data_IF_363550725737
#
_entry.id   IF_363550725737
#
_cell.length_a   1.000
_cell.length_b   1.000
_cell.length_c   1.000
_cell.angle_alpha   90.00
_cell.angle_beta   90.00
_cell.angle_gamma   90.00
#
_symmetry.space_group_name_H-M   'P 1'
#
loop_
_entity.id
_entity.type
_entity.pdbx_description
1 polymer ?
#
# COMPACT_ATOMS: atom_id res chain seq x y z
N UNK A 1 -4.95 3.26 14.86
CA UNK A 1 -3.87 3.74 13.79
C UNK A 1 -4.09 5.15 13.43
N UNK A 2 -3.24 5.97 13.83
CA UNK A 2 -4.07 7.07 13.50
C UNK A 2 -3.30 7.81 11.79
N UNK A 3 -4.74 8.38 11.42
CA UNK A 3 -4.85 8.88 10.22
C UNK A 3 -4.62 9.93 9.87
N UNK A 4 -5.05 11.08 11.05
CA UNK A 4 -5.66 12.75 11.22
C UNK A 4 -4.51 13.45 10.47
N UNK A 5 -3.62 12.58 9.79
CA UNK A 5 -2.87 13.56 9.52
C UNK A 5 -2.06 13.35 7.86
N UNK A 6 -2.73 12.23 7.41
CA UNK A 6 -2.69 12.19 6.08
C UNK A 6 -3.71 12.92 4.86
N UNK A 7 -3.14 13.57 3.74
CA UNK A 7 -3.23 13.91 2.72
C UNK A 7 -3.74 13.32 1.47
N UNK A 8 -5.17 13.18 0.70
CA UNK A 8 -4.92 12.32 -0.59
C UNK A 8 -3.75 12.26 -1.16
N UNK A 9 -3.38 10.88 -2.02
CA UNK A 9 -2.13 11.43 -3.18
C UNK A 9 -2.87 10.97 -4.51
N UNK A 10 -2.08 11.68 -5.30
CA UNK A 10 -2.92 11.15 -7.26
C UNK A 10 -1.38 10.48 -7.53
N UNK A 11 -1.99 9.17 -8.05
CA UNK A 11 -1.16 8.41 -8.68
C UNK A 11 -0.86 8.46 -10.31
N UNK A 12 -0.72 9.33 -11.30
CA UNK A 12 -0.88 9.36 -12.65
C UNK A 12 -0.10 9.04 -13.19
N UNK A 13 1.37 9.01 -12.46
CA UNK A 13 2.24 8.50 -13.49
C UNK A 13 3.31 7.66 -12.74
N UNK A 14 3.74 6.55 -13.27
CA UNK A 14 5.25 5.88 -13.13
C UNK A 14 5.82 6.95 -12.40
N UNK A 15 6.66 7.91 -13.25
CA UNK A 15 7.84 8.49 -11.96
C UNK A 15 7.22 9.48 -10.81
N UNK A 16 5.61 9.57 -10.66
CA UNK A 16 5.17 10.22 -9.28
C UNK A 16 5.43 8.73 -8.21
N UNK A 17 4.84 7.65 -8.62
CA UNK A 17 5.04 6.59 -8.08
C UNK A 17 6.54 6.34 -7.78
N UNK A 18 7.48 6.25 -8.99
CA UNK A 18 8.69 5.98 -8.16
C UNK A 18 9.42 7.32 -7.64
N UNK A 19 9.18 8.58 -7.44
CA UNK A 19 9.51 9.32 -6.27
C UNK A 19 8.71 8.99 -5.16
N UNK A 20 7.49 8.54 -4.83
CA UNK A 20 6.92 8.39 -3.59
C UNK A 20 7.53 7.08 -3.16
N UNK A 21 7.83 5.99 -3.79
CA UNK A 21 8.80 4.94 -3.30
C UNK A 21 9.91 5.42 -2.89
N UNK A 22 10.50 6.53 -3.32
CA UNK A 22 11.79 6.82 -2.62
C UNK A 22 11.92 7.32 -1.53
N UNK A 23 10.95 7.96 -1.17
CA UNK A 23 10.86 9.13 -0.38
C UNK A 23 10.13 8.08 0.90
N UNK A 24 9.63 6.74 0.66
CA UNK A 24 9.07 6.06 1.72
C UNK A 24 10.33 5.26 1.95
N UNK A 25 11.33 4.36 1.35
CA UNK A 25 12.09 4.25 1.47
C UNK A 25 13.47 4.77 2.11
N UNK A 26 13.95 6.18 2.23
CA UNK A 26 14.21 6.97 3.58
C UNK A 26 13.44 7.00 5.01
N UNK A 27 11.97 6.65 5.11
CA UNK A 27 11.49 6.49 6.84
C UNK A 27 11.00 5.62 6.71
N UNK A 28 10.61 4.97 5.80
CA UNK A 28 9.90 3.73 6.48
C UNK A 28 10.63 2.79 7.54
N UNK A 29 9.88 2.36 8.18
CA UNK A 29 11.02 1.45 8.69
C UNK A 29 9.83 0.48 8.64
N UNK A 30 8.38 -0.24 8.77
CA UNK A 30 7.80 -0.99 8.62
C UNK A 30 6.94 -1.06 6.94
N UNK A 31 6.86 -2.19 6.57
CA UNK A 31 5.87 -2.12 5.89
C UNK A 31 4.62 -3.23 6.04
N UNK A 32 3.34 -2.99 5.91
CA UNK A 32 1.98 -3.28 5.73
C UNK A 32 1.16 -3.79 5.04
N UNK A 33 1.50 -4.97 4.64
CA UNK A 33 0.36 -5.69 3.48
C UNK A 33 -0.88 -5.99 4.61
N UNK A 34 -2.06 -5.84 3.32
CA UNK A 34 -3.68 -6.59 3.98
C UNK A 34 -3.62 -7.15 2.27
N UNK A 35 -4.36 -8.52 3.00
CA UNK A 35 -4.98 -9.59 1.86
C UNK A 35 -6.25 -9.24 2.21
N UNK A 36 -7.15 -8.93 1.13
CA UNK A 36 -8.85 -8.32 1.09
C UNK A 36 -9.66 -9.76 1.07
N UNK A 37 -9.22 -10.43 -0.02
CA UNK A 37 -9.73 -11.83 -0.20
C UNK A 37 -8.60 -13.16 0.27
N UNK A 38 -8.57 -13.69 1.16
CA UNK A 38 -8.01 -15.05 1.53
C UNK A 38 -7.34 -16.02 1.07
N UNK A 39 -8.16 -15.97 -0.25
CA UNK A 39 -8.29 -17.01 -1.07
C UNK A 39 -6.94 -17.61 -2.11
N UNK A 40 -5.86 -16.44 -1.98
CA UNK A 40 -5.20 -16.12 -3.00
C UNK A 40 -3.92 -17.03 -2.26
N UNK A 41 -3.68 -17.93 -1.90
CA UNK A 41 -2.16 -18.72 -1.66
C UNK A 41 -1.27 -18.17 -2.24
N UNK A 42 -1.57 -17.81 -3.44
CA UNK A 42 -0.26 -17.53 -4.99
C UNK A 42 0.06 -16.32 -4.79
N UNK A 43 -0.75 -14.90 -3.94
CA UNK A 43 0.04 -13.56 -3.91
C UNK A 43 1.51 -13.36 -4.04
N UNK A 44 1.53 -12.59 -4.99
CA UNK A 44 3.18 -12.51 -5.66
C UNK A 44 3.77 -11.36 -5.00
N UNK A 45 3.08 -10.45 -4.40
CA UNK A 45 3.70 -9.35 -3.30
C UNK A 45 3.84 -10.12 -1.51
N UNK A 46 2.52 -10.48 -1.14
CA UNK A 46 2.93 -11.07 0.13
C UNK A 46 4.22 -13.04 -0.12
N UNK A 47 4.15 -13.21 -1.14
CA UNK A 47 5.38 -14.35 -1.27
C UNK A 47 6.70 -13.51 -1.39
N UNK A 48 6.84 -12.50 -1.92
CA UNK A 48 7.94 -11.35 -1.98
C UNK A 48 8.29 -11.30 -0.70
N UNK A 49 7.53 -10.54 -0.09
CA UNK A 49 7.59 -10.19 1.34
C UNK A 49 8.35 -10.83 2.28
N UNK A 50 7.36 -12.39 2.12
CA UNK A 50 7.68 -13.13 3.09
C UNK A 50 8.94 -13.60 2.44
N UNK A 51 9.71 -13.90 1.68
CA UNK A 51 11.22 -14.20 0.80
C UNK A 51 12.28 -12.94 1.28
N UNK A 52 11.90 -11.50 1.77
CA UNK A 52 12.72 -11.07 1.65
C UNK A 52 12.89 -9.72 3.04
N UNK A 53 11.51 -10.11 3.48
CA UNK A 53 11.46 -9.41 4.67
C UNK A 53 11.41 -9.90 6.16
N UNK A 54 11.97 -9.45 6.86
CA UNK A 54 11.75 -10.00 8.39
C UNK A 54 9.81 -9.47 8.71
N UNK A 55 9.04 -10.80 8.81
CA UNK A 55 7.65 -10.63 9.49
C UNK A 55 7.67 -10.64 11.08
N UNK A 56 7.17 -9.78 11.67
CA UNK A 56 6.76 -9.02 12.73
C UNK A 56 5.71 -9.47 13.37
N UNK A 57 4.37 -9.44 12.79
CA UNK A 57 3.55 -9.70 13.69
C UNK A 57 2.79 -10.10 11.85
N UNK A 58 1.31 -11.38 12.27
CA UNK A 58 0.34 -11.70 11.87
C UNK A 58 -1.22 -11.42 12.42
N UNK A 59 -1.97 -10.31 11.96
CA UNK A 59 -3.11 -10.30 12.56
C UNK A 59 -4.35 -10.45 11.95
N UNK A 60 -5.19 -11.26 12.41
CA UNK A 60 -6.95 -10.83 11.37
C UNK A 60 -7.53 -9.56 12.08
N UNK A 61 -7.85 -8.83 10.77
CA UNK A 61 -8.61 -7.56 10.79
C UNK A 61 -9.92 -7.43 10.63
N UNK A 62 -10.46 -6.81 11.34
CA UNK A 62 -12.06 -6.61 10.32
C UNK A 62 -12.53 -5.11 9.53
N UNK A 63 -11.13 -4.22 9.50
CA UNK A 63 -11.70 -2.93 9.41
C UNK A 63 -9.60 -3.11 8.50
N UNK A 64 -9.36 -2.04 7.52
CA UNK A 64 -8.84 -1.08 6.93
C UNK A 64 -8.46 -0.08 7.27
N UNK A 65 -8.24 0.86 7.45
CA UNK A 65 -7.67 2.06 7.51
C UNK A 65 -8.13 2.74 5.94
N UNK A 66 -9.01 3.78 5.95
CA UNK A 66 -9.66 4.52 5.11
C UNK A 66 -11.07 3.61 4.15
N UNK A 67 -10.85 2.46 4.59
CA UNK A 67 -12.40 1.69 4.35
C UNK A 67 -13.61 1.75 5.13
N UNK A 68 -14.57 2.01 4.49
CA UNK A 68 -16.07 2.14 5.03
C UNK A 68 -16.75 0.54 5.47
N UNK A 69 -16.19 -0.19 5.00
CA UNK A 69 -17.54 -1.56 4.86
C UNK A 69 -16.50 -2.83 6.20
N UNK A 70 -16.78 -3.36 6.47
CA UNK A 70 -16.58 -4.55 7.90
C UNK A 70 -16.19 -5.68 6.77
N UNK A 71 -15.27 -6.13 6.17
CA UNK A 71 -15.24 -6.88 5.23
C UNK A 71 -15.34 -8.47 6.11
N UNK A 72 -15.15 -9.08 5.50
CA UNK A 72 -15.09 -11.03 5.95
C UNK A 72 -13.28 -10.53 6.80
N UNK A 73 -12.61 -11.10 7.74
CA UNK A 73 -11.43 -11.49 8.27
C UNK A 73 -10.70 -11.36 7.11
N UNK A 74 -9.84 -9.89 6.73
CA UNK A 74 -8.55 -9.98 6.45
C UNK A 74 -7.33 -10.37 7.18
N UNK A 75 -6.57 -10.81 6.15
CA UNK A 75 -5.16 -11.08 6.18
C UNK A 75 -4.41 -10.30 6.58
N UNK A 76 -3.74 -9.57 7.62
CA UNK A 76 -2.73 -8.24 7.98
C UNK A 76 -1.36 -8.70 8.38
N UNK A 77 -0.41 -8.52 7.43
CA UNK A 77 0.93 -8.78 8.01
C UNK A 77 2.01 -7.34 8.11
N UNK A 78 2.33 -7.53 9.07
CA UNK A 78 3.50 -6.22 9.48
C UNK A 78 4.88 -6.75 9.35
N UNK A 79 5.57 -6.13 8.42
CA UNK A 79 6.84 -6.67 7.97
C UNK A 79 7.94 -5.63 8.40
N UNK A 80 9.62 -5.51 8.62
CA UNK A 80 10.25 -4.71 8.72
C UNK A 80 10.72 -4.68 7.53
N UNK A 81 10.69 -3.44 7.15
CA UNK A 81 11.54 -2.85 5.69
C UNK A 81 12.81 -3.16 5.26
N UNK A 82 12.98 -4.27 3.97
CA UNK A 82 13.90 -4.24 3.48
C UNK A 82 14.41 -3.50 1.92
N UNK A 83 15.64 -2.88 1.74
CA UNK A 83 15.41 -2.50 0.31
C UNK A 83 14.96 -3.23 -0.93
N UNK A 84 15.27 -4.66 -0.56
CA UNK A 84 14.54 -5.54 -1.42
C UNK A 84 13.56 -5.35 -1.97
N UNK A 85 12.13 -5.50 -1.14
CA UNK A 85 11.26 -5.15 -1.35
C UNK A 85 10.58 -4.06 -2.27
N UNK A 86 11.35 -2.84 -1.51
CA UNK A 86 11.29 -1.47 -2.77
C UNK A 86 12.27 -1.58 -3.69
N UNK A 87 13.33 -2.48 -4.16
CA UNK A 87 13.58 -2.82 -5.50
C UNK A 87 12.81 -3.85 -6.87
N UNK A 88 11.43 -4.79 -5.51
CA UNK A 88 10.53 -4.96 -6.54
C UNK A 88 9.48 -4.88 -6.37
N UNK A 89 8.97 -3.23 -5.66
CA UNK A 89 7.81 -2.56 -6.08
C UNK A 89 8.00 -1.66 -6.92
N UNK A 90 9.79 -1.01 -7.21
CA UNK A 90 9.89 -0.48 -8.24
C UNK A 90 9.42 -1.00 -9.99
N UNK A 91 9.29 -2.76 -10.28
CA UNK A 91 9.17 -3.36 -11.09
C UNK A 91 7.81 -2.97 -11.34
N UNK A 92 6.62 -2.43 -10.51
CA UNK A 92 5.36 -2.20 -11.10
C UNK A 92 5.38 -0.66 -11.68
N UNK A 93 4.41 -1.01 -12.62
CA UNK A 93 3.67 0.77 -13.19
C UNK A 93 3.59 1.75 -11.94
N UNK A 94 2.56 1.22 -11.05
CA UNK A 94 2.09 1.72 -9.82
C UNK A 94 1.70 0.92 -9.12
N UNK A 95 0.97 1.62 -7.71
CA UNK A 95 -0.37 0.30 -7.21
C UNK A 95 -1.30 0.44 -7.88
N UNK A 96 -1.26 1.76 -8.38
CA UNK A 96 -2.90 1.48 -9.22
C UNK A 96 -2.53 3.01 -10.24
N UNK A 97 -3.24 3.30 -11.18
CA UNK A 97 -3.35 4.81 -11.80
C UNK A 97 -4.62 5.42 -11.56
N UNK A 98 -4.94 6.79 -10.91
CA UNK A 98 -5.61 7.65 -11.05
C UNK A 98 -5.90 8.24 -12.13
N UNK A 99 -7.35 7.92 -12.90
CA UNK A 99 -7.84 8.45 -13.70
C UNK A 99 -8.95 9.46 -14.11
N UNK A 100 -9.08 9.93 -15.27
CA UNK A 100 -10.80 10.52 -15.61
C UNK A 100 -10.98 10.26 -17.08
N UNK A 101 -12.32 9.56 -16.50
CA UNK A 101 -13.00 8.72 -17.96
C UNK A 101 -13.01 10.03 -18.63
N UNK A 102 -13.50 9.43 -19.91
CA UNK A 102 -14.41 10.68 -21.29
C UNK A 102 -14.84 11.64 -20.60
N UNK A 103 -15.79 12.03 -19.60
CA UNK A 103 -16.60 12.82 -18.50
C UNK A 103 -15.74 13.51 -17.49
N UNK A 104 -14.93 12.90 -17.76
CA UNK A 104 -14.10 13.95 -15.90
C UNK A 104 -14.27 13.16 -15.13
N UNK A 105 -14.79 11.95 -14.91
CA UNK A 105 -15.05 11.29 -13.41
C UNK A 105 -13.99 10.73 -13.15
N UNK A 106 -13.68 10.52 -11.80
CA UNK A 106 -12.69 10.00 -11.35
C UNK A 106 -12.67 8.34 -11.84
N UNK A 107 -11.78 8.03 -12.66
CA UNK A 107 -11.65 6.18 -12.72
C UNK A 107 -9.87 5.39 -12.17
N UNK A 108 -9.76 4.50 -11.64
CA UNK A 108 -8.83 3.78 -11.06
C UNK A 108 -8.50 2.41 -12.31
N UNK A 109 -7.22 3.02 -12.81
CA UNK A 109 -7.01 2.04 -13.48
C UNK A 109 -5.77 1.08 -12.70
N UNK A 110 -6.59 -0.14 -12.79
CA UNK A 110 -5.47 -1.64 -12.10
C UNK A 110 -4.01 -1.61 -12.74
N UNK A 111 -3.07 -2.29 -12.31
CA UNK A 111 -1.98 -2.59 -12.82
C UNK A 111 -1.88 -4.12 -11.81
N UNK A 112 -0.63 -4.66 -12.63
CA UNK A 112 0.00 -5.89 -12.03
C UNK A 112 0.67 -5.77 -10.33
N UNK A 113 0.45 -4.88 -10.08
CA UNK A 113 0.79 -5.01 -8.40
C UNK A 113 -0.62 -5.60 -8.00
N UNK A 114 -1.91 -5.69 -8.67
CA UNK A 114 -3.28 -6.60 -7.96
C UNK A 114 -3.92 -5.63 -6.85
N UNK A 115 -5.01 -6.18 -6.00
CA UNK A 115 -5.85 -5.38 -5.40
C UNK A 115 -5.27 -5.14 -3.84
N UNK A 116 -4.59 -5.74 -3.28
CA UNK A 116 -4.23 -5.97 -2.18
C UNK A 116 -3.36 -4.35 -1.68
N UNK A 117 -4.13 -3.89 -0.30
CA UNK A 117 -3.77 -2.61 0.37
C UNK A 117 -2.08 -2.64 0.97
N UNK A 118 -1.45 -1.85 0.66
CA UNK A 118 -0.24 -2.20 1.31
C UNK A 118 -0.12 -0.36 2.17
N UNK A 119 0.63 -0.59 3.37
CA UNK A 119 1.01 0.74 3.98
C UNK A 119 2.32 0.76 4.16
N UNK A 120 3.26 1.86 4.64
CA UNK A 120 4.14 2.46 5.13
C UNK A 120 4.10 3.08 6.20
N UNK A 121 5.42 2.62 7.19
CA UNK A 121 5.71 3.58 8.70
C UNK A 121 6.67 3.17 9.46
N UNK A 122 6.76 4.38 10.05
CA UNK A 122 7.96 4.96 10.51
C UNK A 122 8.53 4.07 11.88
N UNK A 123 8.95 4.52 12.71
CA UNK A 123 9.79 3.53 14.21
C UNK A 123 8.65 3.73 14.79
N UNK A 124 7.46 4.40 14.76
CA UNK A 124 6.50 4.78 15.86
C UNK A 124 5.38 4.26 15.30
N UNK A 125 5.59 3.49 14.04
CA UNK A 125 4.70 2.84 13.28
C UNK A 125 3.38 3.62 13.08
N UNK A 126 3.43 5.29 12.88
CA UNK A 126 2.98 5.80 12.24
C UNK A 126 2.86 5.73 10.87
N UNK A 127 1.31 5.68 10.21
CA UNK A 127 1.39 5.95 8.81
C UNK A 127 2.31 7.07 8.11
N UNK A 128 3.08 6.58 7.24
CA UNK A 128 3.90 7.51 5.85
C UNK A 128 2.88 7.46 4.99
N UNK A 129 2.89 6.45 4.19
CA UNK A 129 1.77 6.61 3.09
C UNK A 129 0.83 4.95 3.31
N UNK A 130 -0.78 4.69 2.35
CA UNK A 130 -1.42 3.74 2.70
C UNK A 130 -2.42 3.49 1.65
N UNK A 131 -2.29 2.87 0.57
CA UNK A 131 -3.61 2.32 -0.25
C UNK A 131 -4.63 2.05 0.34
N UNK A 132 -5.71 1.97 -0.74
CA UNK A 132 -6.96 1.24 -0.66
C UNK A 132 -7.08 0.76 -1.78
N UNK A 133 -6.18 0.05 -2.89
CA UNK A 133 -5.62 -0.27 -4.06
C UNK A 133 -7.01 -0.52 -5.08
N UNK A 134 -7.44 -1.80 -4.54
CA UNK A 134 -9.09 -1.79 -4.91
C UNK A 134 -10.23 -0.66 -5.34
N UNK A 135 -10.09 0.65 -4.43
CA UNK A 135 -10.48 1.66 -4.83
C UNK A 135 -10.20 2.84 -4.76
N UNK A 136 -8.59 2.77 -5.16
CA UNK A 136 -7.62 3.51 -6.41
C UNK A 136 -7.57 4.84 -5.08
N UNK A 137 -7.34 4.91 -4.01
CA UNK A 137 -7.22 5.50 -2.71
C UNK A 137 -5.38 5.44 -2.55
N UNK A 138 -5.18 6.59 -2.21
CA UNK A 138 -4.11 6.46 -1.82
C UNK A 138 -3.74 8.00 -0.69
N UNK A 139 -3.58 7.88 0.26
CA UNK A 139 -3.14 8.73 1.71
C UNK A 139 -1.68 9.01 2.13
N UNK A 140 -1.11 9.81 2.05
CA UNK A 140 0.57 9.72 2.42
C UNK A 140 0.17 11.13 3.53
N UNK A 141 1.45 10.98 4.33
CA UNK A 141 1.52 12.05 5.48
C UNK A 141 2.24 13.46 5.02
N UNK A 142 1.61 14.82 5.58
CA UNK A 142 2.57 16.16 5.14
C UNK A 142 4.30 15.47 4.83
N UNK A 143 4.63 14.93 6.28
CA UNK A 143 6.12 15.32 5.94
C UNK A 143 6.70 14.79 4.83
N UNK A 144 6.45 13.40 4.37
CA UNK A 144 6.36 12.13 3.49
C UNK A 144 6.04 12.89 1.60
N UNK A 145 4.59 13.43 1.65
CA UNK A 145 4.48 14.53 0.35
C UNK A 145 5.48 15.40 -0.23
#
# INVERSE_FOLDING_TARGET
MNVDHCVPVELTNHQQYLRLLEKLRQKAVYVMLTQINEEDEADPILSKALSCMELVEKRYVGKWPGTVRKGTKASQYLFRADDRFFKFLKGFPAFFFNRKDGWGCDLVEETDFGQDDIAFLDKEQYMLFYTTTHEGYAYGARAVL
#
